data_IF_215744285241
#
_entry.id   IF_215744285241
#
_cell.length_a   1.000
_cell.length_b   1.000
_cell.length_c   1.000
_cell.angle_alpha   90.00
_cell.angle_beta   90.00
_cell.angle_gamma   90.00
#
_symmetry.space_group_name_H-M   'P 1'
#
loop_
_entity.id
_entity.type
_entity.pdbx_description
1 polymer ?
#
# COMPACT_ATOMS: atom_id res chain seq x y z
N UNK A 1 -5.95 -8.99 -21.46
CA UNK A 1 -6.79 -7.94 -20.86
C UNK A 1 -7.23 -6.95 -22.22
N UNK A 2 -8.59 -6.76 -21.67
CA UNK A 2 -9.05 -5.88 -22.26
C UNK A 2 -8.48 -4.98 -21.92
N UNK A 3 -8.71 -3.38 -22.59
CA UNK A 3 -8.55 -2.11 -21.91
C UNK A 3 -9.13 -1.85 -20.50
N UNK A 4 -10.18 -2.53 -20.15
CA UNK A 4 -10.66 -2.71 -18.93
C UNK A 4 -9.83 -2.84 -18.06
N UNK A 5 -9.40 -4.27 -17.76
CA UNK A 5 -8.05 -4.63 -17.00
C UNK A 5 -7.12 -4.38 -16.63
N UNK A 6 -6.21 -4.02 -18.11
CA UNK A 6 -4.77 -2.76 -17.44
C UNK A 6 -5.24 -1.23 -16.86
N UNK A 7 -6.35 -1.08 -17.23
CA UNK A 7 -7.02 0.63 -16.24
C UNK A 7 -7.59 -0.48 -14.74
N UNK A 8 -7.93 -1.35 -14.41
CA UNK A 8 -8.53 -2.05 -13.16
C UNK A 8 -6.87 -1.75 -12.27
N UNK A 9 -6.77 -2.50 -12.93
CA UNK A 9 -4.94 -2.99 -12.51
C UNK A 9 -4.17 -1.53 -12.08
N UNK A 10 -4.36 -0.43 -12.56
CA UNK A 10 -3.88 0.62 -12.73
C UNK A 10 -4.84 1.77 -11.14
N UNK A 11 -6.11 1.24 -11.48
CA UNK A 11 -6.59 1.88 -10.39
C UNK A 11 -6.71 1.23 -8.66
N UNK A 12 -6.45 -0.41 -8.99
CA UNK A 12 -5.78 -1.02 -8.23
C UNK A 12 -4.68 -0.40 -7.29
N UNK A 13 -3.54 -0.49 -7.93
CA UNK A 13 -1.97 0.21 -7.45
C UNK A 13 -2.19 1.73 -7.09
N UNK A 14 -3.01 2.71 -7.72
CA UNK A 14 -3.11 3.97 -6.90
C UNK A 14 -4.12 3.79 -5.67
N UNK A 15 -4.78 3.41 -5.80
CA UNK A 15 -5.60 2.95 -3.96
C UNK A 15 -4.90 2.27 -3.07
N UNK A 16 -4.13 1.37 -3.52
CA UNK A 16 -3.15 0.80 -2.50
C UNK A 16 -2.18 2.22 -2.10
N UNK A 17 -1.62 2.66 -3.34
CA UNK A 17 -0.77 3.87 -3.01
C UNK A 17 -1.10 4.74 -1.57
N UNK A 18 -2.70 5.39 -1.80
CA UNK A 18 -3.01 6.27 -1.06
C UNK A 18 -3.42 5.74 0.36
N UNK A 19 -3.68 3.98 0.34
CA UNK A 19 -4.02 3.47 1.50
C UNK A 19 -2.49 3.36 2.21
N UNK A 20 -1.40 3.24 1.70
CA UNK A 20 0.03 3.03 2.32
C UNK A 20 0.19 4.78 2.71
N UNK A 21 0.20 5.73 2.11
CA UNK A 21 0.34 6.95 2.62
C UNK A 21 -0.47 7.14 3.77
N UNK A 22 -1.97 7.04 3.92
CA UNK A 22 -2.74 7.20 5.04
C UNK A 22 -2.16 6.54 6.02
N UNK A 23 -1.41 5.31 6.02
CA UNK A 23 -0.89 4.29 7.27
C UNK A 23 0.47 5.47 7.61
N UNK A 24 1.40 5.66 6.67
CA UNK A 24 1.66 6.55 7.32
C UNK A 24 1.93 7.54 7.86
N UNK A 25 0.73 8.39 7.33
CA UNK A 25 -0.06 9.76 8.05
C UNK A 25 0.08 9.48 9.50
N UNK A 26 -0.81 8.52 9.59
CA UNK A 26 -1.44 7.99 11.00
C UNK A 26 -0.11 7.72 11.90
N UNK A 27 0.88 6.86 11.57
CA UNK A 27 2.15 6.31 12.14
C UNK A 27 2.53 7.66 12.83
N UNK A 28 3.13 8.79 11.71
CA UNK A 28 3.81 9.91 11.87
C UNK A 28 2.94 10.83 12.53
N UNK A 29 1.84 10.80 12.85
CA UNK A 29 0.97 10.96 13.81
C UNK A 29 0.88 10.83 15.27
N UNK A 30 1.13 9.21 15.21
CA UNK A 30 0.98 8.59 16.66
C UNK A 30 2.29 8.71 17.30
N UNK A 31 3.40 8.40 16.32
CA UNK A 31 5.05 9.47 17.23
C UNK A 31 5.38 10.78 17.58
N UNK A 32 4.57 11.05 16.80
CA UNK A 32 4.63 13.00 17.40
C UNK A 32 3.55 13.45 18.44
N UNK A 33 2.26 12.77 18.65
CA UNK A 33 1.21 13.89 19.10
C UNK A 33 1.16 12.70 20.43
N UNK A 34 1.05 11.56 20.28
CA UNK A 34 1.12 10.52 21.49
C UNK A 34 2.33 10.44 22.47
N UNK A 35 2.85 11.07 23.84
CA UNK A 35 3.68 11.22 24.52
C UNK A 35 3.55 10.31 25.44
N UNK A 36 4.53 9.11 25.54
CA UNK A 36 4.31 8.20 26.42
C UNK A 36 4.93 6.97 26.31
N UNK A 37 4.71 5.59 26.74
CA UNK A 37 5.29 4.58 26.74
C UNK A 37 4.62 3.76 25.71
N UNK A 38 4.88 3.22 24.70
CA UNK A 38 4.33 2.56 23.24
C UNK A 38 4.20 3.31 21.93
N UNK A 39 4.31 4.74 21.97
CA UNK A 39 3.64 5.00 20.76
C UNK A 39 4.75 5.34 19.49
N UNK A 40 6.12 5.06 20.11
CA UNK A 40 6.88 4.27 18.91
C UNK A 40 7.01 2.71 19.02
N UNK A 41 6.19 1.71 19.40
CA UNK A 41 5.68 0.22 19.14
C UNK A 41 4.75 0.75 18.51
N UNK A 42 3.41 1.28 18.22
CA UNK A 42 2.51 1.44 17.58
C UNK A 42 2.93 1.88 15.97
N UNK A 43 2.98 3.47 16.18
CA UNK A 43 4.25 3.82 14.87
C UNK A 43 5.01 2.75 14.19
N UNK A 44 5.43 1.81 14.68
CA UNK A 44 6.69 1.32 14.12
C UNK A 44 5.60 -0.23 13.67
N UNK A 45 4.90 -0.82 14.11
CA UNK A 45 3.86 -1.52 13.53
C UNK A 45 3.14 -0.59 13.05
N UNK A 46 2.66 -0.33 12.41
CA UNK A 46 1.79 0.52 11.26
C UNK A 46 2.75 0.54 10.27
N UNK A 47 4.15 1.16 10.17
CA UNK A 47 4.90 0.94 9.74
C UNK A 47 5.60 -0.14 8.53
N UNK A 48 5.50 -0.98 9.14
CA UNK A 48 5.51 -2.51 9.03
C UNK A 48 4.16 -3.17 8.26
N UNK A 49 3.58 -2.82 8.21
CA UNK A 49 1.56 -2.95 7.69
C UNK A 49 2.01 -2.25 6.34
N UNK A 50 2.34 -0.55 6.21
CA UNK A 50 2.64 0.10 5.19
C UNK A 50 3.56 -0.70 4.42
N UNK A 51 5.08 -1.03 4.15
CA UNK A 51 6.07 -1.65 4.20
C UNK A 51 5.63 -3.14 3.33
N UNK A 52 4.64 -3.74 3.88
CA UNK A 52 3.85 -5.60 3.74
C UNK A 52 2.80 -4.74 2.47
N UNK A 53 2.23 -3.39 2.32
CA UNK A 53 1.92 -3.33 1.15
C UNK A 53 2.29 -2.48 0.07
N UNK A 54 3.45 -1.98 0.73
CA UNK A 54 4.80 -1.42 -0.37
C UNK A 54 5.11 -2.93 -1.56
N UNK A 55 5.41 -4.23 -0.76
CA UNK A 55 5.79 -5.23 -1.18
C UNK A 55 4.58 -6.01 -1.86
N UNK A 56 2.82 -6.13 -1.29
CA UNK A 56 1.99 -6.14 -2.76
C UNK A 56 1.83 -5.55 -3.57
N UNK A 57 2.05 -4.42 -3.35
CA UNK A 57 2.37 -2.84 -4.88
C UNK A 57 3.32 -3.49 -5.99
N UNK A 58 4.58 -3.68 -5.20
CA UNK A 58 5.71 -4.33 -6.59
C UNK A 58 5.17 -5.58 -7.35
N UNK A 59 4.81 -6.51 -6.31
CA UNK A 59 4.20 -7.87 -7.36
C UNK A 59 3.20 -7.41 -8.42
N UNK A 60 1.92 -6.54 -7.59
CA UNK A 60 0.70 -5.85 -8.70
C UNK A 60 1.68 -5.15 -10.09
N UNK A 61 3.05 -5.11 -9.40
CA UNK A 61 4.00 -3.94 -10.81
C UNK A 61 4.72 -5.09 -11.37
N UNK A 62 4.96 -6.37 -11.33
CA UNK A 62 5.31 -7.09 -11.72
C UNK A 62 4.36 -8.36 -12.31
N UNK A 63 2.86 -7.85 -12.67
CA UNK A 63 2.11 -8.81 -13.41
C UNK A 63 2.34 -8.33 -14.79
N UNK A 64 3.38 -9.26 -15.72
CA UNK A 64 2.97 -9.06 -16.99
C UNK A 64 1.07 -9.26 -17.26
N UNK A 65 0.91 -8.07 -17.89
CA UNK A 65 -0.14 -7.50 -18.37
C UNK A 65 -0.75 -8.10 -19.67
N UNK A 66 0.58 -8.78 -20.90
CA UNK A 66 0.38 -8.92 -21.87
C UNK A 66 -0.01 -10.62 -21.59
N UNK A 67 0.22 -11.07 -20.87
CA UNK A 67 0.08 -12.50 -21.06
C UNK A 67 -1.11 -12.86 -20.41
N UNK A 68 -2.16 -12.14 -20.12
CA UNK A 68 -3.76 -12.17 -19.31
C UNK A 68 -4.92 -12.10 -20.55
N UNK A 69 -4.56 -13.64 -21.06
CA UNK A 69 -5.48 -13.64 -22.06
C UNK A 69 -7.54 -14.00 -21.59
N UNK A 70 -8.15 -12.78 -22.07
CA UNK A 70 -9.77 -13.45 -22.22
C UNK A 70 -9.70 -14.36 -22.39
N UNK A 71 -10.66 -15.04 -21.53
CA UNK A 71 -11.32 -16.58 -21.31
C UNK A 71 -12.92 -16.00 -22.22
#
# INVERSE_FOLDING_TARGET
>A
MSANGQHDLYYIKQELQDIINEIESIAAGIDRSFEGIGNEKCAAKLNQIADHYRGVKRKLSNIDTSKVKEA
#
